data_IF_537377313003
#
_entry.id   IF_537377313003
#
_cell.length_a   1.000
_cell.length_b   1.000
_cell.length_c   1.000
_cell.angle_alpha   90.00
_cell.angle_beta   90.00
_cell.angle_gamma   90.00
#
_symmetry.space_group_name_H-M   'P 1'
#
loop_
_entity.id
_entity.type
_entity.pdbx_description
1 polymer ?
#
# COMPACT_ATOMS: atom_id res chain seq x y z
N UNK A 1 1.44 7.46 -22.09
CA UNK A 1 0.35 6.86 -22.05
C UNK A 1 0.97 5.72 -22.59
N UNK A 2 1.65 5.54 -23.79
CA UNK A 2 2.34 4.51 -24.24
C UNK A 2 3.15 3.52 -24.02
N UNK A 3 4.04 4.52 -22.75
CA UNK A 3 5.06 4.36 -22.20
C UNK A 3 4.40 3.22 -20.76
N UNK A 4 3.82 3.62 -19.98
CA UNK A 4 3.26 3.45 -19.06
C UNK A 4 2.49 1.73 -19.53
N UNK A 5 1.65 1.71 -20.68
CA UNK A 5 1.23 0.25 -21.17
C UNK A 5 2.38 -0.91 -21.15
N UNK A 6 3.28 -0.10 -22.02
CA UNK A 6 4.83 -1.31 -21.88
C UNK A 6 5.21 -1.54 -20.65
N UNK A 7 4.87 -0.74 -19.75
CA UNK A 7 5.83 -0.93 -18.25
C UNK A 7 5.07 -1.87 -17.90
N UNK A 8 3.68 -1.69 -17.99
CA UNK A 8 2.38 -2.62 -17.41
C UNK A 8 2.85 -4.01 -17.83
N UNK A 9 3.13 -4.39 -19.17
CA UNK A 9 2.59 -5.54 -19.90
C UNK A 9 4.35 -5.99 -18.96
N UNK A 10 5.45 -5.52 -18.74
CA UNK A 10 6.72 -5.70 -18.34
C UNK A 10 6.06 -6.28 -16.67
N UNK A 11 5.65 -5.81 -15.82
CA UNK A 11 4.92 -6.34 -14.51
C UNK A 11 3.99 -7.33 -14.66
N UNK A 12 3.63 -7.54 -15.64
CA UNK A 12 2.85 -8.81 -15.86
C UNK A 12 3.50 -9.70 -16.48
N UNK A 13 4.12 -9.51 -17.16
CA UNK A 13 5.48 -10.38 -17.70
C UNK A 13 6.24 -11.00 -15.98
N UNK A 14 6.34 -10.05 -15.13
CA UNK A 14 6.96 -10.70 -14.38
C UNK A 14 6.19 -11.68 -13.01
N UNK A 15 4.65 -11.20 -13.02
CA UNK A 15 4.12 -11.76 -12.11
C UNK A 15 3.40 -13.23 -12.70
N UNK A 16 3.30 -13.41 -13.79
CA UNK A 16 3.47 -15.01 -14.27
C UNK A 16 5.30 -15.68 -14.38
N UNK A 17 6.16 -14.91 -14.81
CA UNK A 17 7.30 -15.83 -15.22
C UNK A 17 8.35 -15.58 -14.53
N UNK A 18 7.95 -14.59 -13.05
CA UNK A 18 8.67 -14.12 -12.21
C UNK A 18 10.35 -13.80 -12.44
N UNK A 19 10.58 -13.08 -13.79
CA UNK A 19 11.90 -12.78 -13.91
C UNK A 19 11.85 -11.04 -13.48
N UNK A 20 12.45 -11.18 -13.12
CA UNK A 20 13.20 -9.81 -12.06
C UNK A 20 13.82 -8.73 -14.00
N UNK A 21 14.38 -9.19 -14.59
CA UNK A 21 14.83 -8.66 -15.90
C UNK A 21 13.54 -7.29 -16.55
N UNK A 22 12.22 -8.18 -16.00
CA UNK A 22 10.95 -7.57 -16.72
C UNK A 22 10.87 -6.20 -15.80
N UNK A 23 11.20 -6.06 -14.60
CA UNK A 23 10.82 -4.79 -13.52
C UNK A 23 11.54 -3.83 -13.70
N UNK A 24 13.31 -4.52 -13.66
CA UNK A 24 14.22 -3.71 -14.18
C UNK A 24 13.77 -2.54 -15.60
N UNK A 25 13.22 -3.63 -17.02
CA UNK A 25 13.14 -2.82 -17.66
C UNK A 25 12.02 -1.82 -17.59
N UNK A 26 10.99 -2.00 -16.74
CA UNK A 26 10.24 -1.16 -16.57
C UNK A 26 10.24 0.08 -15.91
N UNK A 27 11.67 0.40 -15.51
CA UNK A 27 11.84 1.37 -14.66
C UNK A 27 12.05 2.56 -15.76
N UNK A 28 12.92 2.60 -17.27
CA UNK A 28 13.52 3.19 -17.68
C UNK A 28 11.87 3.67 -18.77
N UNK A 29 11.47 3.22 -19.09
CA UNK A 29 10.00 3.37 -19.55
C UNK A 29 8.85 4.26 -18.81
N UNK A 30 8.79 3.67 -17.43
CA UNK A 30 8.03 4.71 -16.55
C UNK A 30 9.23 5.97 -16.64
N UNK A 31 10.29 5.97 -16.23
CA UNK A 31 11.01 7.50 -16.21
C UNK A 31 10.72 8.50 -16.93
N UNK A 32 10.63 7.52 -18.51
CA UNK A 32 10.68 8.74 -19.46
C UNK A 32 9.18 9.09 -19.84
N UNK A 33 7.96 7.87 -19.82
CA UNK A 33 6.31 8.60 -18.74
C UNK A 33 6.78 9.63 -18.17
N UNK A 34 7.21 9.81 -17.31
CA UNK A 34 7.37 10.96 -16.48
C UNK A 34 7.84 12.45 -16.72
N UNK A 35 8.96 11.94 -17.50
CA UNK A 35 9.88 12.72 -18.32
C UNK A 35 8.60 13.74 -19.45
N UNK A 36 7.65 13.55 -19.93
CA UNK A 36 6.73 13.44 -20.92
C UNK A 36 5.68 13.80 -20.05
N UNK A 37 5.56 13.68 -18.51
CA UNK A 37 4.51 14.03 -17.55
C UNK A 37 4.64 15.32 -17.35
N UNK A 38 6.10 15.77 -17.28
CA UNK A 38 6.32 16.83 -16.71
C UNK A 38 6.85 18.02 -17.82
N UNK A 39 6.69 17.57 -19.09
CA UNK A 39 6.26 18.85 -20.10
C UNK A 39 5.05 18.79 -20.55
N UNK A 40 4.09 18.13 -20.23
CA UNK A 40 2.64 18.00 -20.11
C UNK A 40 2.06 18.92 -19.19
N UNK A 41 3.17 18.89 -17.82
CA UNK A 41 2.52 20.02 -16.74
C UNK A 41 3.26 21.63 -17.29
N UNK A 42 4.34 21.44 -17.86
CA UNK A 42 4.89 23.29 -18.05
C UNK A 42 3.80 23.43 -19.62
N UNK A 43 3.05 22.71 -20.76
CA UNK A 43 2.51 23.33 -21.33
C UNK A 43 0.91 23.06 -20.93
N UNK A 44 0.59 22.86 -19.94
CA UNK A 44 -0.82 23.25 -18.97
C UNK A 44 -1.11 23.90 -17.99
N UNK A 45 0.24 24.34 -17.82
CA UNK A 45 0.57 25.36 -16.36
C UNK A 45 -0.12 26.83 -17.00
N UNK A 46 -0.86 27.49 -16.18
CA UNK A 46 -1.59 28.08 -16.68
C UNK A 46 -2.43 28.47 -17.33
N UNK A 47 -2.53 27.55 -17.97
CA UNK A 47 -3.82 27.26 -19.42
C UNK A 47 -4.99 26.30 -19.12
N UNK A 48 -4.54 25.82 -18.07
CA UNK A 48 -6.27 24.83 -17.63
C UNK A 48 -6.72 24.88 -16.42
N UNK A 49 -7.63 24.93 -16.42
CA UNK A 49 -7.91 25.21 -14.66
C UNK A 49 -7.89 24.03 -13.99
N UNK A 50 -8.21 23.05 -14.55
CA UNK A 50 -7.89 21.05 -13.72
C UNK A 50 -7.42 20.45 -15.24
N UNK A 51 -6.61 19.46 -15.03
CA UNK A 51 -6.24 17.81 -15.52
C UNK A 51 -7.90 17.16 -15.93
N UNK A 52 -7.71 16.77 -16.90
CA UNK A 52 -9.07 16.01 -17.67
C UNK A 52 -8.55 14.78 -18.84
N UNK A 53 -9.13 13.52 -18.78
CA UNK A 53 -9.27 12.68 -19.72
C UNK A 53 -10.11 12.91 -20.60
N UNK A 54 -9.41 12.59 -22.03
CA UNK A 54 -10.38 12.40 -23.59
C UNK A 54 -10.36 10.77 -23.53
N UNK A 55 -11.69 10.70 -23.00
CA UNK A 55 -11.78 9.23 -23.61
C UNK A 55 -12.57 9.47 -24.61
N UNK A 56 -13.56 10.34 -24.58
CA UNK A 56 -14.17 10.67 -26.31
C UNK A 56 -14.06 12.38 -26.46
N UNK A 57 -14.11 12.54 -27.76
CA UNK A 57 -14.58 13.95 -28.34
C UNK A 57 -15.74 15.26 -27.55
N UNK A 58 -16.63 13.86 -26.51
CA UNK A 58 -18.05 14.61 -26.31
C UNK A 58 -18.03 14.54 -24.46
N UNK A 59 -17.07 14.09 -23.72
CA UNK A 59 -16.81 13.97 -22.13
C UNK A 59 -15.56 13.87 -22.16
N UNK A 60 -15.21 15.54 -21.85
CA UNK A 60 -13.98 15.76 -20.78
C UNK A 60 -14.16 15.49 -19.53
N UNK A 61 -13.90 14.34 -18.65
CA UNK A 61 -13.99 13.81 -17.69
C UNK A 61 -12.81 14.48 -16.60
N UNK A 62 -13.22 15.52 -15.50
CA UNK A 62 -12.14 15.89 -14.94
C UNK A 62 -11.44 14.59 -14.20
N UNK A 63 -10.05 14.69 -13.88
CA UNK A 63 -9.51 13.85 -13.22
C UNK A 63 -9.09 14.85 -11.50
N UNK A 64 -10.27 14.11 -10.77
CA UNK A 64 -10.34 14.27 -9.30
C UNK A 64 -9.51 13.50 -8.67
N UNK A 65 -9.73 14.13 -7.14
CA UNK A 65 -9.12 13.62 -5.83
C UNK A 65 -10.33 12.68 -5.31
N UNK A 66 -10.27 12.07 -4.17
CA UNK A 66 -11.10 11.48 -3.28
C UNK A 66 -11.58 12.93 -2.53
N UNK A 67 -11.20 13.42 -2.29
CA UNK A 67 -11.62 15.44 -1.49
C UNK A 67 -12.36 15.76 -2.49
N UNK A 68 -12.97 15.36 -3.77
CA UNK A 68 -13.91 16.08 -4.71
C UNK A 68 -13.70 17.04 -5.71
N UNK A 69 -12.31 17.71 -5.34
CA UNK A 69 -11.47 18.76 -6.35
C UNK A 69 -11.18 18.11 -7.02
N UNK A 70 -11.32 18.98 -8.64
CA UNK A 70 -10.59 18.83 -9.65
C UNK A 70 -9.05 18.76 -9.33
N UNK A 71 -7.91 18.02 -9.98
CA UNK A 71 -6.78 18.13 -9.81
C UNK A 71 -6.15 18.78 -11.05
N UNK A 72 -4.93 19.88 -11.11
CA UNK A 72 -3.86 20.34 -12.19
C UNK A 72 -3.17 19.07 -11.99
N UNK A 73 -2.87 19.28 -13.25
CA UNK A 73 -1.82 18.12 -14.00
C UNK A 73 -0.55 18.54 -13.20
N UNK A 74 0.14 19.67 -12.70
CA UNK A 74 0.55 19.66 -11.65
C UNK A 74 0.88 19.19 -10.24
N UNK A 75 -0.46 19.12 -9.46
CA UNK A 75 -0.79 18.67 -8.34
C UNK A 75 -0.78 16.71 -8.90
N UNK A 76 -1.41 16.21 -9.41
CA UNK A 76 -0.93 15.01 -9.63
C UNK A 76 0.57 14.43 -10.48
N UNK A 77 1.37 15.59 -10.82
CA UNK A 77 2.80 15.30 -11.20
C UNK A 77 3.09 14.71 -9.41
N UNK A 78 2.98 15.09 -8.68
CA UNK A 78 3.68 14.31 -7.70
C UNK A 78 3.18 12.98 -7.43
N UNK A 79 2.11 12.44 -7.65
CA UNK A 79 1.66 11.08 -7.06
C UNK A 79 2.39 10.14 -8.50
N UNK A 80 2.44 11.04 -9.52
CA UNK A 80 3.66 9.90 -10.57
C UNK A 80 5.13 9.72 -10.13
N UNK A 81 5.74 11.03 -9.53
CA UNK A 81 6.87 10.85 -9.23
C UNK A 81 6.79 10.03 -7.96
N UNK A 82 5.90 9.88 -7.10
CA UNK A 82 6.05 8.90 -6.05
C UNK A 82 6.00 7.66 -6.31
N UNK A 83 5.06 7.54 -7.20
CA UNK A 83 4.55 6.00 -7.70
C UNK A 83 6.31 5.28 -7.89
N UNK A 84 7.08 6.21 -9.16
CA UNK A 84 8.12 5.77 -9.36
C UNK A 84 9.19 5.19 -8.56
N UNK A 85 9.32 6.46 -7.67
CA UNK A 85 9.95 6.18 -6.29
C UNK A 85 9.38 4.79 -5.62
N UNK A 86 8.70 4.47 -5.22
CA UNK A 86 8.23 3.61 -4.82
C UNK A 86 8.66 2.09 -5.49
N UNK A 87 8.03 2.06 -7.04
CA UNK A 87 8.49 1.06 -7.60
C UNK A 87 10.10 0.70 -7.79
N UNK A 88 10.68 1.72 -7.92
CA UNK A 88 12.30 1.29 -7.76
C UNK A 88 12.37 0.79 -6.10
N UNK A 89 12.03 1.39 -5.21
CA UNK A 89 12.35 0.78 -3.41
C UNK A 89 11.39 -0.49 -3.50
N UNK A 90 10.70 -0.98 -4.46
CA UNK A 90 9.96 -2.33 -3.95
C UNK A 90 10.95 -3.15 -5.09
N UNK A 91 11.29 -2.85 -5.82
CA UNK A 91 12.07 -3.96 -7.06
C UNK A 91 13.55 -4.13 -6.02
N UNK A 92 14.24 -3.00 -5.15
CA UNK A 92 15.18 -2.78 -4.54
C UNK A 92 14.79 -3.99 -3.31
N UNK A 93 13.50 -4.06 -3.04
CA UNK A 93 13.36 -5.34 -1.87
C UNK A 93 13.04 -6.57 -1.97
N UNK A 94 12.69 -6.75 -3.68
CA UNK A 94 12.39 -7.73 -4.06
C UNK A 94 14.00 -8.45 -4.78
N UNK A 95 14.95 -8.00 -5.53
CA UNK A 95 16.31 -8.54 -5.26
C UNK A 95 16.55 -9.02 -4.37
N UNK A 96 16.75 -7.90 -3.31
CA UNK A 96 17.56 -8.41 -1.77
C UNK A 96 16.82 -10.21 -1.18
N UNK A 97 15.17 -9.78 -1.16
CA UNK A 97 14.79 -11.47 -1.13
C UNK A 97 15.55 -12.56 -2.23
N UNK A 98 15.65 -12.46 -3.78
CA UNK A 98 16.23 -13.37 -4.23
C UNK A 98 17.07 -13.83 -4.03
N UNK A 99 18.47 -12.76 -3.69
CA UNK A 99 19.93 -13.04 -3.88
C UNK A 99 19.95 -14.04 -2.57
N UNK A 100 19.09 -14.60 -1.77
CA UNK A 100 19.48 -15.76 -0.60
C UNK A 100 19.96 -14.79 0.35
N UNK A 101 20.46 -13.45 0.88
CA UNK A 101 19.67 -12.57 1.67
C UNK A 101 18.53 -12.68 1.44
N UNK A 102 18.03 -13.87 2.70
CA UNK A 102 17.37 -13.66 3.66
C UNK A 102 17.69 -12.48 4.36
N UNK A 103 17.77 -11.15 4.01
CA UNK A 103 17.28 -10.13 4.70
C UNK A 103 16.02 -10.96 4.83
N UNK A 104 15.87 -11.72 6.16
CA UNK A 104 15.97 -11.00 7.48
C UNK A 104 16.58 -9.69 7.32
N UNK A 105 15.81 -8.92 6.83
CA UNK A 105 15.65 -7.23 7.41
C UNK A 105 15.37 -8.17 9.18
N UNK A 106 15.94 -8.25 9.42
CA UNK A 106 16.26 -7.51 10.52
C UNK A 106 15.87 -5.99 10.16
N UNK A 107 15.30 -5.42 9.85
CA UNK A 107 14.74 -4.52 10.00
C UNK A 107 14.84 -4.24 11.51
N UNK A 108 15.68 -3.33 11.77
CA UNK A 108 16.36 -3.67 12.90
C UNK A 108 15.19 -3.59 13.91
N UNK A 109 14.43 -4.29 15.12
CA UNK A 109 13.60 -4.03 15.54
C UNK A 109 13.56 -2.82 16.46
N UNK A 110 14.35 -2.06 16.46
CA UNK A 110 14.52 -0.88 16.84
C UNK A 110 14.51 0.31 16.23
N UNK A 111 14.40 -0.37 14.61
CA UNK A 111 13.17 0.71 13.78
C UNK A 111 11.77 1.12 13.98
N UNK A 112 11.20 -0.40 14.91
CA UNK A 112 10.24 -0.46 14.72
C UNK A 112 9.51 0.02 16.41
N UNK A 113 10.24 0.50 16.58
CA UNK A 113 9.89 1.44 18.07
C UNK A 113 8.47 1.57 17.83
N UNK A 114 7.56 1.38 19.22
CA UNK A 114 5.85 2.12 19.39
C UNK A 114 6.33 3.62 18.82
N UNK A 115 5.86 4.22 18.07
CA UNK A 115 5.64 5.21 17.64
C UNK A 115 4.77 6.27 18.91
N UNK A 116 4.38 7.08 19.05
CA UNK A 116 3.66 8.06 19.57
C UNK A 116 2.80 8.53 18.69
N UNK A 117 1.30 7.90 18.48
CA UNK A 117 0.58 8.15 17.31
C UNK A 117 -0.92 8.64 17.86
N UNK A 118 -1.21 9.98 17.88
CA UNK A 118 -2.59 10.42 18.13
C UNK A 118 -3.54 9.86 17.40
N UNK A 119 -3.97 8.76 17.78
CA UNK A 119 -5.36 8.08 16.98
C UNK A 119 -6.58 9.02 17.03
N UNK A 120 -7.07 9.47 15.98
CA UNK A 120 -8.45 10.49 16.26
C UNK A 120 -9.66 9.49 15.60
N UNK A 121 -9.72 8.05 15.08
CA UNK A 121 -10.47 7.47 14.79
C UNK A 121 -10.49 6.48 16.49
N UNK A 122 -11.71 6.27 17.04
CA UNK A 122 -11.78 5.43 18.30
C UNK A 122 -12.11 3.84 18.34
N UNK A 123 -10.61 3.49 17.62
CA UNK A 123 -11.23 1.65 17.92
C UNK A 123 -10.49 1.12 18.97
N UNK A 124 -11.02 -0.02 19.84
CA UNK A 124 -9.91 -0.55 20.91
C UNK A 124 -8.72 -1.22 20.29
N UNK A 125 -7.81 -0.96 21.19
CA UNK A 125 -6.69 -1.64 21.16
C UNK A 125 -5.86 -2.64 22.04
N UNK A 126 -5.41 -3.27 21.62
CA UNK A 126 -4.65 -4.66 22.15
C UNK A 126 -3.21 -4.34 22.16
N UNK A 127 -2.59 -5.51 23.06
CA UNK A 127 -1.14 -5.72 22.78
C UNK A 127 -1.04 -7.36 21.76
N UNK A 128 -0.20 -7.41 21.00
CA UNK A 128 -0.45 -8.43 19.95
C UNK A 128 0.65 -9.42 20.71
N UNK A 129 0.05 -10.40 20.78
CA UNK A 129 0.64 -11.83 21.88
C UNK A 129 -0.39 -12.92 21.19
N UNK A 130 0.43 -14.27 21.28
CA UNK A 130 -0.53 -15.71 21.48
C UNK A 130 -1.92 -15.28 22.33
N UNK A 131 -2.70 -15.63 21.94
CA UNK A 131 -4.07 -16.12 22.63
C UNK A 131 -5.08 -14.64 22.34
N UNK A 132 -4.08 -14.28 21.81
CA UNK A 132 -4.69 -12.79 21.53
C UNK A 132 -6.19 -12.84 20.65
N UNK A 133 -7.36 -12.28 21.13
CA UNK A 133 -8.07 -11.69 20.16
C UNK A 133 -8.38 -10.78 19.54
N UNK A 134 -7.86 -10.61 17.50
CA UNK A 134 -7.96 -9.34 17.16
C UNK A 134 -9.25 -8.81 16.64
N UNK A 135 -10.49 -9.57 16.42
CA UNK A 135 -11.36 -8.75 16.15
C UNK A 135 -12.13 -8.84 17.84
N UNK A 136 -13.38 -7.87 17.39
CA UNK A 136 -14.51 -8.10 18.49
C UNK A 136 -15.96 -9.23 18.35
N UNK A 137 -15.87 -9.55 17.32
CA UNK A 137 -16.94 -10.03 17.02
C UNK A 137 -16.79 -11.93 16.53
N UNK A 138 -15.52 -11.76 16.25
CA UNK A 138 -15.22 -13.05 15.70
C UNK A 138 -14.57 -14.13 16.72
N UNK A 139 -14.81 -15.00 17.13
CA UNK A 139 -14.16 -15.92 18.07
C UNK A 139 -12.29 -16.42 18.22
N UNK A 140 -11.75 -16.08 16.67
CA UNK A 140 -10.46 -16.39 16.56
C UNK A 140 -9.23 -15.87 17.03
N UNK A 141 -8.47 -16.58 17.86
CA UNK A 141 -7.66 -16.36 18.65
C UNK A 141 -5.76 -16.11 17.84
N UNK A 142 -5.12 -15.56 18.47
CA UNK A 142 -3.54 -15.69 17.56
C UNK A 142 -3.11 -17.23 17.76
N UNK A 143 -2.54 -17.94 17.36
CA UNK A 143 -2.50 -19.47 17.44
C UNK A 143 -0.25 -19.22 17.10
N UNK A 144 0.12 -17.89 16.50
CA UNK A 144 1.70 -18.02 16.46
C UNK A 144 1.47 -16.68 15.33
N UNK A 145 3.02 -15.88 15.86
CA UNK A 145 3.01 -14.11 15.90
C UNK A 145 4.33 -14.24 15.40
N UNK A 146 4.60 -13.54 14.76
CA UNK A 146 5.85 -13.38 13.78
C UNK A 146 6.69 -12.46 15.46
N UNK A 147 8.20 -13.12 15.79
CA UNK A 147 8.71 -12.63 17.17
C UNK A 147 8.92 -10.93 17.31
N UNK A 148 8.45 -10.70 15.79
CA UNK A 148 9.01 -8.64 15.20
C UNK A 148 7.56 -8.28 15.85
N UNK A 149 6.53 -8.60 15.87
CA UNK A 149 5.07 -8.04 16.02
C UNK A 149 4.72 -8.59 17.56
N UNK A 150 5.46 -9.08 18.34
CA UNK A 150 4.99 -9.23 19.77
C UNK A 150 5.00 -8.62 20.50
N UNK A 151 3.85 -7.63 21.42
CA UNK A 151 3.78 -6.85 22.15
C UNK A 151 3.64 -5.66 21.71
N UNK A 152 3.83 -5.40 20.21
CA UNK A 152 3.11 -4.19 19.38
C UNK A 152 1.39 -3.80 19.91
N UNK A 153 1.27 -2.91 19.74
CA UNK A 153 -0.12 -2.29 19.79
C UNK A 153 -0.93 -2.64 18.29
N UNK A 154 -1.96 -3.19 18.58
CA UNK A 154 -2.91 -3.39 17.47
C UNK A 154 -4.00 -3.01 17.47
N UNK A 155 -4.87 -2.52 16.56
CA UNK A 155 -6.65 -2.30 16.78
C UNK A 155 -7.05 -3.30 16.61
N UNK A 156 -8.37 -3.23 17.58
CA UNK A 156 -9.28 -4.29 17.11
C UNK A 156 -10.74 -3.73 16.17
N UNK A 157 -10.65 -4.78 15.75
CA UNK A 157 -11.79 -4.47 14.60
C UNK A 157 -13.43 -5.45 14.82
N UNK A 158 -14.31 -4.57 13.93
CA UNK A 158 -15.73 -5.80 14.05
C UNK A 158 -15.22 -6.21 12.82
N UNK A 159 -14.86 -7.62 12.65
CA UNK A 159 -14.44 -8.49 11.57
C UNK A 159 -15.59 -8.66 10.34
N UNK A 160 -16.55 -8.82 10.71
CA UNK A 160 -18.29 -8.65 10.01
C UNK A 160 -17.92 -6.89 9.00
N UNK A 161 -18.52 -6.42 10.22
CA UNK A 161 -18.49 -4.95 9.61
C UNK A 161 -16.98 -4.20 8.67
N UNK A 162 -15.55 -5.13 8.79
CA UNK A 162 -14.69 -4.89 8.23
C UNK A 162 -15.02 -5.76 6.81
N UNK A 163 -15.53 -6.78 6.86
CA UNK A 163 -15.48 -7.37 5.81
C UNK A 163 -16.61 -6.68 4.20
N UNK A 164 -17.64 -5.92 5.12
CA UNK A 164 -18.64 -5.39 4.32
C UNK A 164 -18.42 -4.01 3.89
N UNK A 165 -17.81 -3.11 4.92
CA UNK A 165 -17.67 -2.00 5.03
C UNK A 165 -15.93 -1.42 4.31
N UNK A 166 -15.31 -2.42 4.99
CA UNK A 166 -13.90 -1.75 5.03
C UNK A 166 -14.12 -0.81 6.36
N UNK A 167 -12.69 -0.13 6.50
CA UNK A 167 -12.34 0.33 7.58
C UNK A 167 -11.59 1.46 7.69
N UNK A 168 -11.74 2.76 7.89
CA UNK A 168 -10.82 4.14 7.69
C UNK A 168 -10.69 4.64 9.08
N UNK A 169 -9.10 4.67 9.11
CA UNK A 169 -8.33 4.96 10.07
C UNK A 169 -7.43 6.25 9.87
N UNK A 170 -7.94 7.54 11.01
CA UNK A 170 -7.48 8.51 10.53
C UNK A 170 -6.77 8.84 11.80
N UNK A 171 -5.64 9.21 11.66
CA UNK A 171 -4.42 9.36 13.03
C UNK A 171 -3.44 10.46 12.36
N UNK A 172 -2.76 11.06 13.74
CA UNK A 172 -1.71 11.98 13.39
C UNK A 172 -0.32 12.05 14.17
N UNK A 173 0.52 11.97 13.44
CA UNK A 173 2.09 11.77 13.86
C UNK A 173 2.69 13.10 13.82
N UNK A 174 3.99 13.36 14.24
CA UNK A 174 5.17 14.33 14.68
C UNK A 174 6.55 13.92 14.29
N UNK A 175 6.17 12.12 13.73
CA UNK A 175 6.95 11.85 13.02
C UNK A 175 6.95 11.05 11.99
N UNK A 176 7.67 10.75 11.55
CA UNK A 176 7.34 9.59 9.91
C UNK A 176 7.07 8.26 10.46
N UNK A 177 6.28 7.79 10.18
CA UNK A 177 5.60 6.45 10.95
C UNK A 177 4.71 5.06 9.84
N UNK A 178 4.95 3.79 10.19
CA UNK A 178 4.75 2.85 9.63
C UNK A 178 3.32 2.37 10.14
N UNK A 179 2.42 2.17 9.47
CA UNK A 179 1.29 1.40 9.83
C UNK A 179 1.53 0.21 9.12
N UNK A 180 1.24 -1.12 10.35
CA UNK A 180 1.54 -2.63 9.52
C UNK A 180 -0.34 -3.61 9.25
N UNK A 181 -0.11 -3.63 8.45
CA UNK A 181 -1.53 -4.30 7.91
C UNK A 181 -1.23 -6.01 7.76
N UNK A 182 -2.11 -6.31 8.23
CA UNK A 182 -2.19 -8.31 8.01
C UNK A 182 -3.23 -8.65 7.09
N UNK A 183 -3.02 -9.24 5.76
CA UNK A 183 -3.53 -9.63 4.34
C UNK A 183 -3.57 -11.44 4.53
N UNK A 184 -5.04 -11.82 5.00
CA UNK A 184 -5.26 -13.00 4.75
C UNK A 184 -4.46 -13.88 3.20
N UNK A 185 -3.70 -14.85 3.01
CA UNK A 185 -3.51 -15.73 2.37
C UNK A 185 -4.16 -16.72 1.57
N UNK A 186 -5.41 -15.99 1.43
CA UNK A 186 -6.32 -16.78 0.53
C UNK A 186 -7.31 -15.68 -0.18
N UNK A 187 -7.46 -16.69 -1.75
CA UNK A 187 -8.25 -15.70 -2.62
C UNK A 187 -9.53 -15.61 -2.98
N UNK A 188 -10.50 -16.09 -1.73
CA UNK A 188 -11.59 -16.14 -1.70
C UNK A 188 -12.07 -14.52 -1.23
N UNK A 189 -13.41 -14.54 -1.57
CA UNK A 189 -14.10 -13.16 -1.24
C UNK A 189 -14.09 -12.44 0.03
N UNK A 190 -14.20 -13.15 0.42
CA UNK A 190 -14.50 -12.96 2.25
C UNK A 190 -13.36 -12.42 2.77
N UNK A 191 -11.92 -12.28 1.96
CA UNK A 191 -10.53 -11.81 2.83
C UNK A 191 -10.44 -10.18 1.73
N UNK A 192 -9.62 -9.66 2.27
CA UNK A 192 -9.30 -8.12 1.28
C UNK A 192 -8.10 -9.01 0.48
N UNK A 193 -7.95 -8.81 -0.53
CA UNK A 193 -7.13 -8.76 -1.39
C UNK A 193 -5.71 -7.38 -1.23
N UNK A 194 -4.28 -8.49 -0.60
CA UNK A 194 -3.13 -7.73 -0.15
C UNK A 194 -2.33 -6.55 -1.77
N UNK A 195 -2.20 -5.95 -1.33
CA UNK A 195 -1.41 -4.88 -2.74
C UNK A 195 -0.65 -5.82 -3.20
N UNK A 196 -0.79 -5.13 -4.82
CA UNK A 196 0.44 -5.48 -5.67
C UNK A 196 1.17 -4.82 -6.20
N UNK A 197 1.89 -4.74 -6.50
CA UNK A 197 3.25 -4.28 -7.35
C UNK A 197 2.45 -3.54 -8.20
N UNK A 198 2.41 -2.44 -8.56
CA UNK A 198 1.54 -1.78 -10.01
C UNK A 198 2.37 -0.64 -10.39
N UNK A 199 1.43 -0.33 -11.51
CA UNK A 199 2.22 1.13 -12.56
C UNK A 199 1.29 2.17 -12.48
N UNK A 200 0.26 1.95 -11.45
CA UNK A 200 -1.24 3.04 -11.73
C UNK A 200 -0.70 3.94 -10.16
N UNK A 201 -0.70 5.28 -10.76
CA UNK A 201 -0.57 6.45 -10.42
C UNK A 201 -0.60 6.20 -8.64
N UNK A 202 -1.60 6.02 -8.13
CA UNK A 202 -2.20 6.03 -6.80
C UNK A 202 -1.93 4.35 -6.19
N UNK A 203 -1.38 3.55 -7.07
CA UNK A 203 -1.38 1.95 -6.41
C UNK A 203 -0.43 1.61 -5.54
N UNK A 204 0.81 2.76 -5.44
CA UNK A 204 1.63 2.29 -4.65
C UNK A 204 2.31 3.60 -3.77
N UNK A 205 1.02 4.73 -3.48
CA UNK A 205 1.26 6.05 -2.87
C UNK A 205 2.18 6.02 -1.57
N UNK A 206 1.85 4.61 -0.62
CA UNK A 206 2.37 4.47 0.57
C UNK A 206 3.52 3.41 0.63
N UNK A 207 4.22 2.27 -0.85
CA UNK A 207 4.71 1.98 -0.63
C UNK A 207 5.04 0.68 -0.38
N UNK A 208 3.29 -0.15 0.14
CA UNK A 208 2.89 -1.35 0.68
C UNK A 208 2.84 -2.50 -0.04
N UNK A 209 3.34 -2.15 -1.60
CA UNK A 209 3.03 -3.44 -2.24
C UNK A 209 3.84 -5.21 -2.19
N UNK A 210 4.46 -4.84 -1.44
CA UNK A 210 5.35 -6.08 -0.85
C UNK A 210 4.93 -6.31 0.50
N UNK A 211 5.43 -7.61 1.10
CA UNK A 211 5.01 -7.78 2.41
C UNK A 211 6.57 -8.01 3.18
N UNK A 212 6.43 -7.25 4.19
CA UNK A 212 7.36 -6.89 5.46
C UNK A 212 7.38 -8.22 6.02
N UNK A 213 7.26 -8.89 6.41
CA UNK A 213 6.73 -10.13 7.01
C UNK A 213 5.90 -10.72 6.10
N UNK A 214 6.80 -12.36 5.83
CA UNK A 214 5.64 -13.47 5.01
C UNK A 214 4.96 -14.22 6.18
N UNK A 215 3.60 -15.03 6.19
CA UNK A 215 3.15 -15.56 7.18
C UNK A 215 3.30 -15.13 8.65
N UNK A 216 2.90 -13.75 9.31
CA UNK A 216 3.79 -13.29 10.47
C UNK A 216 2.70 -13.93 11.32
N UNK A 217 1.25 -14.06 10.75
CA UNK A 217 0.16 -14.04 11.91
C UNK A 217 -0.63 -15.17 11.62
N UNK A 218 -0.75 -16.11 12.50
CA UNK A 218 -1.78 -17.11 12.16
C UNK A 218 -3.08 -17.27 13.46
N UNK A 219 -4.28 -17.12 13.08
CA UNK A 219 -5.64 -16.88 13.93
C UNK A 219 -6.10 -18.18 13.45
N UNK A 220 -7.07 -18.77 14.87
CA UNK A 220 -7.24 -20.07 14.36
C UNK A 220 -8.59 -19.68 13.88
N UNK A 221 -8.64 -21.10 12.71
CA UNK A 221 -9.90 -21.15 11.79
C UNK A 221 -9.79 -20.34 11.07
N UNK A 222 -8.51 -18.67 10.50
CA UNK A 222 -8.32 -17.96 9.44
C UNK A 222 -7.24 -18.70 8.64
N UNK A 223 -7.03 -18.44 7.58
CA UNK A 223 -5.66 -18.45 6.85
C UNK A 223 -4.64 -18.01 7.37
N UNK A 224 -3.26 -18.40 7.31
CA UNK A 224 -2.09 -17.45 7.36
C UNK A 224 -2.25 -15.92 6.93
N UNK A 225 -1.46 -14.98 7.49
CA UNK A 225 -1.51 -13.34 7.34
C UNK A 225 -0.18 -13.16 6.69
N UNK A 226 0.05 -12.37 5.46
CA UNK A 226 1.17 -11.67 5.28
C UNK A 226 1.27 -9.92 5.77
N UNK A 227 2.34 -9.58 6.17
CA UNK A 227 2.52 -7.98 6.80
C UNK A 227 2.93 -7.22 5.92
N UNK A 228 1.90 -6.27 5.34
CA UNK A 228 2.48 -4.95 4.88
C UNK A 228 2.71 -3.53 5.51
N UNK A 229 3.33 -3.01 5.09
CA UNK A 229 3.99 -1.71 5.77
C UNK A 229 3.33 -0.47 4.80
N UNK A 230 2.68 0.33 5.27
CA UNK A 230 2.45 1.40 4.32
C UNK A 230 2.49 2.64 5.57
N UNK A 231 4.00 3.34 4.84
CA UNK A 231 4.81 4.84 5.20
C UNK A 231 3.63 6.00 5.64
N UNK A 232 4.15 6.75 6.35
CA UNK A 232 2.96 7.79 6.13
C UNK A 232 4.83 9.11 7.07
N UNK A 233 4.70 9.87 6.35
CA UNK A 233 5.31 11.31 6.62
C UNK A 233 4.60 11.77 8.18
N UNK A 234 5.24 12.92 8.81
CA UNK A 234 4.71 13.62 9.96
C UNK A 234 3.23 13.92 9.41
N UNK A 235 2.38 14.32 10.11
CA UNK A 235 1.13 14.97 9.89
C UNK A 235 -0.02 14.58 10.27
N UNK A 236 -1.35 14.73 9.51
CA UNK A 236 -2.57 14.49 10.12
C UNK A 236 -2.60 13.02 8.55
N UNK A 237 -2.96 11.88 8.94
CA UNK A 237 -3.65 11.06 7.64
C UNK A 237 -4.56 10.25 7.93
N UNK A 238 -5.43 9.75 6.84
CA UNK A 238 -6.82 8.99 6.91
C UNK A 238 -5.82 7.43 6.23
N UNK A 239 -5.95 6.54 6.71
CA UNK A 239 -5.71 4.96 5.87
C UNK A 239 -7.19 4.29 5.71
N UNK A 240 -7.13 4.14 4.29
CA UNK A 240 -8.67 3.55 3.95
C UNK A 240 -8.03 2.02 3.86
N UNK A 241 -8.54 1.03 4.75
CA UNK A 241 -8.84 -0.14 4.35
C UNK A 241 -9.95 -1.00 3.40
N UNK A 242 -9.38 -1.57 2.16
CA UNK A 242 -10.52 -2.17 1.58
C UNK A 242 -11.26 -3.54 2.40
N UNK A 243 -12.38 -3.40 1.86
CA UNK A 243 -13.70 -4.49 1.91
C UNK A 243 -12.65 -6.25 1.95
N UNK A 244 -13.30 -6.54 3.36
CA UNK A 244 -12.42 -8.03 3.47
C UNK A 244 -12.12 -8.34 4.81
N UNK A 245 -11.75 -9.49 5.17
CA UNK A 245 -11.19 -9.35 6.32
C UNK A 245 -9.69 -9.48 6.45
N UNK A 246 -9.06 -8.60 7.26
CA UNK A 246 -8.14 -8.18 7.42
C UNK A 246 -7.50 -7.68 8.80
N UNK A 247 -6.52 -7.23 9.02
CA UNK A 247 -5.82 -6.91 10.37
C UNK A 247 -4.89 -5.83 10.58
#
# INVERSE_FOLDING_TARGET
FNLKVKAAKLVLDYQWGKDMKNLEEAIPLMEQSLEHYRKLVELTDEHYLYANSMQTAQRRIPIGGDDGHNKTWKELLVHYEKELENFKANLAMLKEKQNGNAVTETVEIAAWAPADVNLISNYPTVKLNEGTSLFTDLPGKIEAIAPELKGMKAFRFNGNEQREKGTSITFETNAPVKLLVAYFKDDQKKYAKAPKLEIDASANDYGQAEPVLTTAIHINGMPLANVHAYSFPAGKHTLMLPKGYLQ
#
